data_IF_726103977319
#
_entry.id   IF_726103977319
#
_cell.length_a   1.000
_cell.length_b   1.000
_cell.length_c   1.000
_cell.angle_alpha   90.00
_cell.angle_beta   90.00
_cell.angle_gamma   90.00
#
_symmetry.space_group_name_H-M   'P 1'
#
loop_
_entity.id
_entity.type
_entity.pdbx_description
1 polymer ?
#
# COMPACT_ATOMS: atom_id res chain seq x y z
N UNK A 1 -11.83 -24.73 -11.17
CA UNK A 1 -11.54 -23.55 -10.60
C UNK A 1 -10.67 -23.62 -9.44
N UNK A 2 -8.89 -23.19 -9.89
CA UNK A 2 -8.12 -23.26 -8.53
C UNK A 2 -7.88 -21.83 -7.37
N UNK A 3 -8.90 -21.79 -6.39
CA UNK A 3 -8.86 -20.57 -5.52
C UNK A 3 -7.19 -20.23 -4.18
N UNK A 4 -6.97 -19.64 -4.82
CA UNK A 4 -5.42 -18.90 -4.40
C UNK A 4 -5.71 -18.69 -3.06
N UNK A 5 -5.72 -19.33 -2.14
CA UNK A 5 -5.92 -18.69 -0.37
C UNK A 5 -4.46 -18.77 -0.18
N UNK A 6 -3.59 -17.17 0.07
CA UNK A 6 -2.91 -17.03 0.92
C UNK A 6 -2.33 -16.38 2.36
N UNK A 7 -2.19 -17.25 3.10
CA UNK A 7 -2.22 -16.78 4.56
C UNK A 7 -0.96 -16.37 4.65
N UNK A 8 -0.42 -14.57 5.22
CA UNK A 8 0.98 -14.53 5.43
C UNK A 8 1.01 -13.78 7.03
N UNK A 9 1.86 -14.60 7.71
CA UNK A 9 2.85 -13.83 8.82
C UNK A 9 3.61 -13.50 8.39
N UNK A 10 4.19 -12.01 8.95
CA UNK A 10 4.76 -11.32 8.62
C UNK A 10 6.24 -11.18 9.37
N UNK A 11 5.55 -10.78 10.72
CA UNK A 11 6.85 -11.25 11.60
C UNK A 11 5.82 -11.10 12.98
N UNK A 12 6.57 -11.57 13.94
CA UNK A 12 6.21 -11.60 15.75
C UNK A 12 7.59 -11.20 16.37
N UNK A 13 8.04 -10.30 16.55
CA UNK A 13 9.40 -10.03 17.39
C UNK A 13 8.99 -9.86 19.22
N UNK A 14 9.72 -11.07 19.88
CA UNK A 14 9.26 -11.10 21.12
C UNK A 14 10.78 -10.65 21.61
N UNK A 15 10.89 -9.33 22.87
CA UNK A 15 11.56 -9.04 23.27
C UNK A 15 11.21 -8.34 24.85
N UNK A 16 12.20 -9.51 25.36
CA UNK A 16 11.73 -9.71 26.79
C UNK A 16 13.10 -8.86 27.87
N UNK A 17 12.80 -7.78 28.19
CA UNK A 17 13.20 -7.30 29.09
C UNK A 17 13.35 -7.14 30.62
N UNK A 18 14.12 -7.72 30.99
CA UNK A 18 14.28 -8.42 32.17
C UNK A 18 14.64 -7.68 33.54
N UNK A 19 14.25 -6.17 33.33
CA UNK A 19 14.34 -5.29 34.47
C UNK A 19 12.77 -4.67 34.70
N UNK A 20 12.05 -5.31 34.18
CA UNK A 20 10.37 -5.02 34.64
C UNK A 20 9.61 -5.92 33.81
N UNK A 21 9.02 -6.80 34.49
CA UNK A 21 7.73 -7.35 33.85
C UNK A 21 6.69 -7.36 32.82
N UNK A 22 7.20 -6.39 31.78
CA UNK A 22 6.24 -5.84 31.47
C UNK A 22 6.24 -6.44 29.71
N UNK A 23 5.59 -7.87 29.59
CA UNK A 23 5.62 -8.66 28.56
C UNK A 23 4.91 -7.80 26.73
N UNK A 24 6.17 -6.66 26.33
CA UNK A 24 5.69 -5.96 25.09
C UNK A 24 5.84 -7.61 23.67
N UNK A 25 4.52 -7.29 22.83
CA UNK A 25 4.65 -7.90 21.88
C UNK A 25 4.09 -7.38 20.71
N UNK A 26 5.01 -7.40 19.72
CA UNK A 26 4.34 -7.00 18.33
C UNK A 26 3.33 -8.02 17.62
N UNK A 27 1.90 -8.41 16.88
CA UNK A 27 1.32 -9.73 16.03
C UNK A 27 0.94 -8.84 14.86
N UNK A 28 1.32 -9.40 13.71
CA UNK A 28 0.59 -8.92 12.69
C UNK A 28 -0.36 -10.42 11.85
N UNK A 29 -1.24 -10.18 11.61
CA UNK A 29 -2.36 -11.87 11.04
C UNK A 29 -2.33 -11.23 9.94
N UNK A 30 -2.31 -11.63 8.73
CA UNK A 30 -3.23 -11.32 7.36
C UNK A 30 -3.55 -12.36 6.57
N UNK A 31 -5.12 -12.47 6.16
CA UNK A 31 -5.68 -12.97 5.26
C UNK A 31 -5.71 -12.66 4.43
N UNK A 32 -5.84 -13.35 2.58
CA UNK A 32 -5.60 -12.62 1.34
C UNK A 32 -6.57 -14.04 0.85
N UNK A 33 -7.82 -13.45 -0.21
CA UNK A 33 -8.27 -14.27 -1.39
C UNK A 33 -8.54 -13.55 -2.62
N UNK A 34 -8.25 -14.46 -3.53
CA UNK A 34 -8.34 -14.24 -4.70
C UNK A 34 -9.98 -15.08 -5.74
N UNK A 35 -10.26 -14.34 -6.24
CA UNK A 35 -11.57 -14.91 -6.96
C UNK A 35 -11.42 -14.11 -8.62
N UNK A 36 -12.44 -14.83 -9.16
CA UNK A 36 -12.63 -14.52 -10.30
C UNK A 36 -12.78 -12.79 -10.92
N UNK A 37 -13.13 -12.17 -10.04
CA UNK A 37 -13.69 -10.66 -10.10
C UNK A 37 -12.47 -9.99 -9.28
N UNK A 38 -11.72 -10.60 -8.53
CA UNK A 38 -10.91 -9.79 -8.01
C UNK A 38 -9.99 -10.19 -6.93
N UNK A 39 -9.51 -9.74 -6.00
CA UNK A 39 -8.80 -10.20 -4.79
C UNK A 39 -9.05 -9.43 -3.86
N UNK A 40 -9.03 -9.84 -2.21
CA UNK A 40 -9.61 -9.00 -1.31
C UNK A 40 -8.27 -9.29 -0.13
N UNK A 41 -8.18 -8.40 0.84
CA UNK A 41 -7.26 -9.01 1.91
C UNK A 41 -7.54 -8.52 3.06
N UNK A 42 -7.45 -8.65 4.10
CA UNK A 42 -7.75 -8.28 5.72
C UNK A 42 -6.52 -8.46 6.04
N UNK A 43 -6.18 -7.51 6.71
CA UNK A 43 -5.08 -8.09 8.19
C UNK A 43 -4.83 -6.65 9.41
N UNK A 44 -4.87 -7.36 10.78
CA UNK A 44 -4.65 -7.37 12.00
C UNK A 44 -3.66 -7.20 12.43
N UNK A 45 -2.96 -6.20 13.02
CA UNK A 45 -1.71 -5.73 13.77
C UNK A 45 -2.02 -5.33 15.19
N UNK A 46 -1.40 -5.51 16.56
CA UNK A 46 -1.04 -4.93 17.34
C UNK A 46 0.01 -4.35 17.61
N UNK A 47 0.55 -3.22 18.14
CA UNK A 47 2.25 -2.64 18.77
C UNK A 47 2.02 -2.28 19.92
N UNK A 48 3.13 -2.25 20.24
CA UNK A 48 3.10 -1.89 22.03
C UNK A 48 3.89 -0.15 22.22
N UNK A 49 3.40 0.61 22.29
CA UNK A 49 4.27 2.14 22.43
C UNK A 49 4.89 1.94 23.67
N UNK A 50 6.28 3.04 23.76
CA UNK A 50 6.65 3.39 24.87
C UNK A 50 6.32 3.44 26.39
N UNK A 51 5.44 3.54 26.39
CA UNK A 51 4.22 3.88 27.99
C UNK A 51 3.51 2.94 27.96
N UNK A 52 3.31 1.53 27.04
CA UNK A 52 2.83 0.47 27.30
C UNK A 52 0.99 0.56 26.92
N UNK A 53 0.89 1.59 25.89
CA UNK A 53 -0.34 1.22 25.64
C UNK A 53 -0.24 0.75 24.60
N UNK A 54 -1.39 -0.25 24.01
CA UNK A 54 -1.63 -0.69 22.42
C UNK A 54 -2.33 -0.31 21.53
N UNK A 55 -1.61 0.02 20.39
CA UNK A 55 -2.10 0.78 18.88
C UNK A 55 -2.54 -1.12 18.19
N UNK A 56 -3.51 -0.85 18.13
CA UNK A 56 -4.23 -1.58 17.19
C UNK A 56 -4.50 -1.22 16.06
N UNK A 57 -4.68 -1.92 14.88
CA UNK A 57 -4.85 -1.62 13.68
C UNK A 57 -5.05 -2.64 12.73
N UNK A 58 -6.33 -2.68 11.87
CA UNK A 58 -7.05 -3.31 11.05
C UNK A 58 -7.23 -2.83 9.79
N UNK A 59 -6.35 -3.65 8.66
CA UNK A 59 -6.23 -3.04 7.32
C UNK A 59 -7.24 -4.02 6.50
N UNK A 60 -8.29 -3.58 5.34
CA UNK A 60 -9.18 -4.11 4.69
C UNK A 60 -8.64 -3.68 2.92
N UNK A 61 -8.14 -4.25 2.21
CA UNK A 61 -7.79 -4.07 0.88
C UNK A 61 -8.66 -4.83 0.01
N UNK A 62 -9.28 -4.33 -0.77
CA UNK A 62 -9.94 -5.00 -2.24
C UNK A 62 -8.76 -4.08 -3.82
N UNK A 63 -8.62 -5.44 -4.43
CA UNK A 63 -8.35 -5.00 -6.13
C UNK A 63 -9.11 -5.58 -6.89
N UNK A 64 -9.21 -4.58 -7.66
CA UNK A 64 -10.13 -5.43 -8.78
C UNK A 64 -10.05 -4.72 -9.98
N UNK A 65 -9.29 -5.89 -10.83
CA UNK A 65 -9.28 -5.60 -12.23
C UNK A 65 -10.36 -4.69 -13.60
N UNK A 66 -10.24 -3.68 -14.39
CA UNK A 66 -11.14 -2.66 -14.85
C UNK A 66 -11.56 -3.80 -15.80
N UNK A 67 -10.81 -4.69 -16.14
CA UNK A 67 -11.46 -5.48 -17.08
C UNK A 67 -12.56 -6.69 -16.79
N UNK A 68 -12.67 -6.85 -15.57
CA UNK A 68 -13.80 -7.18 -14.76
C UNK A 68 -14.79 -6.65 -14.54
N UNK A 69 -14.84 -5.49 -14.38
CA UNK A 69 -15.65 -4.18 -13.92
C UNK A 69 -16.67 -3.82 -15.31
N UNK A 70 -16.05 -3.87 -16.47
CA UNK A 70 -16.50 -3.66 -18.04
C UNK A 70 -16.57 -4.52 -18.41
N UNK A 71 -16.26 -5.62 -18.27
CA UNK A 71 -16.09 -6.66 -19.33
C UNK A 71 -15.96 -7.10 -20.53
N UNK A 72 -14.92 -6.11 -20.40
CA UNK A 72 -13.56 -6.07 -21.76
C UNK A 72 -12.81 -6.92 -21.12
N UNK A 73 -12.21 -7.04 -23.02
CA UNK A 73 -10.62 -8.05 -22.95
C UNK A 73 -9.68 -7.28 -22.21
N UNK A 74 -8.45 -7.71 -21.82
CA UNK A 74 -7.58 -7.68 -21.18
C UNK A 74 -7.00 -6.48 -21.98
N UNK A 75 -6.80 -5.47 -21.39
CA UNK A 75 -6.02 -4.15 -22.31
C UNK A 75 -4.41 -4.16 -21.79
N UNK A 76 -3.42 -3.86 -23.11
CA UNK A 76 -2.48 -3.93 -23.04
C UNK A 76 -1.65 -2.72 -22.25
N UNK A 77 -2.52 -1.61 -22.48
CA UNK A 77 -2.13 -0.44 -21.72
C UNK A 77 -3.52 0.80 -21.19
N UNK A 78 -3.42 1.33 -20.42
CA UNK A 78 -4.23 1.93 -19.14
C UNK A 78 -4.50 2.02 -18.14
N UNK A 79 -5.53 2.21 -17.48
CA UNK A 79 -5.97 1.76 -16.00
C UNK A 79 -6.04 0.30 -15.94
N UNK A 80 -5.38 -0.44 -15.44
CA UNK A 80 -5.57 -1.97 -15.03
C UNK A 80 -6.59 -2.32 -13.84
N UNK A 81 -6.26 -1.48 -12.73
CA UNK A 81 -6.50 -2.13 -11.36
C UNK A 81 -7.85 -0.94 -11.01
N UNK A 82 -8.42 -1.33 -9.98
CA UNK A 82 -8.75 -0.44 -9.05
C UNK A 82 -8.87 -1.19 -7.15
N UNK A 83 -7.75 -0.15 -7.01
CA UNK A 83 -7.29 -0.99 -5.38
C UNK A 83 -7.88 0.10 -4.73
N UNK A 84 -8.72 0.04 -3.95
CA UNK A 84 -8.81 -0.01 -2.57
C UNK A 84 -8.92 -0.39 -0.97
N UNK A 85 -8.30 0.65 -0.64
CA UNK A 85 -7.76 0.32 0.41
C UNK A 85 -8.64 0.92 2.08
N UNK A 86 -9.09 0.30 2.85
CA UNK A 86 -9.54 0.72 4.15
C UNK A 86 -8.65 0.38 5.49
N UNK A 87 -8.39 1.15 6.30
CA UNK A 87 -7.77 1.06 7.71
C UNK A 87 -8.48 1.77 8.92
N UNK A 88 -8.34 0.98 10.09
CA UNK A 88 -8.82 1.48 11.22
C UNK A 88 -8.13 1.24 12.73
N UNK A 89 -8.08 2.47 13.40
CA UNK A 89 -7.56 2.11 14.86
C UNK A 89 -7.73 1.60 15.45
N UNK A 90 -9.02 1.76 15.65
CA UNK A 90 -10.38 1.57 16.57
C UNK A 90 -10.79 2.56 17.73
N UNK A 91 -9.72 3.39 17.93
CA UNK A 91 -9.69 4.54 18.60
C UNK A 91 -10.41 5.65 17.92
N UNK A 92 -10.87 5.57 16.68
CA UNK A 92 -11.44 6.70 16.06
C UNK A 92 -11.05 7.11 14.88
N UNK A 93 -9.69 7.01 14.52
CA UNK A 93 -9.11 7.50 13.74
C UNK A 93 -9.37 5.95 12.21
N UNK A 94 -9.83 6.60 11.20
CA UNK A 94 -10.44 5.68 9.69
C UNK A 94 -9.58 6.12 8.78
N UNK A 95 -8.90 5.63 7.74
CA UNK A 95 -8.46 5.86 6.63
C UNK A 95 -8.98 5.37 5.49
N UNK A 96 -9.73 5.53 3.95
CA UNK A 96 -10.32 4.94 3.40
C UNK A 96 -9.15 5.70 2.11
N UNK A 97 -8.24 4.47 1.27
CA UNK A 97 -7.67 4.65 0.20
C UNK A 97 -7.99 4.04 -1.13
N UNK A 98 -8.48 5.00 -2.27
CA UNK A 98 -8.73 4.38 -3.60
C UNK A 98 -7.74 4.84 -4.57
N UNK A 99 -7.14 3.43 -4.78
CA UNK A 99 -6.31 3.94 -6.15
C UNK A 99 -6.68 2.98 -6.96
N UNK A 100 -6.42 4.01 -8.42
CA UNK A 100 -6.37 2.87 -9.87
C UNK A 100 -4.94 3.10 -10.68
N UNK A 101 -4.26 1.98 -10.70
CA UNK A 101 -2.97 1.92 -11.71
C UNK A 101 -2.98 1.34 -12.44
N UNK A 102 -1.84 1.90 -13.99
CA UNK A 102 -2.02 1.28 -15.28
C UNK A 102 -0.49 0.94 -15.10
N UNK A 103 -0.40 0.58 -16.62
CA UNK A 103 0.91 0.63 -17.96
C UNK A 103 0.78 1.26 -18.71
N UNK A 104 1.82 1.60 -19.48
CA UNK A 104 1.95 1.57 -20.76
C UNK A 104 2.48 -0.05 -21.30
N UNK A 105 1.67 0.36 -23.12
CA UNK A 105 1.86 -0.63 -23.72
C UNK A 105 3.11 -2.22 -23.59
N UNK A 106 3.76 -1.57 -23.25
CA UNK A 106 5.01 -2.44 -23.48
C UNK A 106 6.15 -1.99 -21.72
N UNK A 107 4.57 -2.63 -20.72
CA UNK A 107 4.98 -1.91 -19.22
C UNK A 107 6.45 -0.85 -18.54
N UNK A 108 6.80 -0.30 -19.48
CA UNK A 108 8.10 0.45 -19.52
C UNK A 108 7.89 1.46 -18.66
N UNK A 109 6.36 2.64 -18.31
CA UNK A 109 5.83 3.41 -17.96
C UNK A 109 4.88 2.33 -16.73
N UNK A 110 4.72 2.59 -15.70
CA UNK A 110 3.79 2.66 -14.74
C UNK A 110 2.99 3.99 -14.31
N UNK A 111 2.17 3.99 -13.83
CA UNK A 111 1.19 5.05 -13.57
C UNK A 111 0.15 4.70 -12.32
N UNK A 112 -0.30 5.39 -11.29
CA UNK A 112 -1.03 5.19 -10.30
C UNK A 112 -1.76 6.68 -9.88
N UNK A 113 -3.06 6.70 -9.89
CA UNK A 113 -3.73 7.80 -9.41
C UNK A 113 -4.24 6.91 -7.77
N UNK A 114 -4.20 8.08 -7.02
CA UNK A 114 -4.88 7.07 -5.50
C UNK A 114 -5.11 8.72 -4.76
N UNK A 115 -6.74 8.50 -3.94
CA UNK A 115 -7.29 9.61 -3.72
C UNK A 115 -7.90 8.46 -1.95
N UNK A 116 -7.33 9.34 -1.72
CA UNK A 116 -8.02 8.71 0.07
C UNK A 116 -9.02 9.93 1.18
N UNK A 117 -9.17 9.71 2.33
CA UNK A 117 -10.08 10.40 2.84
C UNK A 117 -9.58 9.63 4.28
N UNK A 118 -8.96 10.76 5.33
CA UNK A 118 -8.75 9.80 6.56
C UNK A 118 -9.95 10.50 7.69
N UNK A 119 -10.58 10.38 8.20
CA UNK A 119 -11.47 10.11 9.35
C UNK A 119 -10.48 10.35 10.59
N UNK A 120 -10.40 11.80 11.21
CA UNK A 120 -9.70 11.44 12.60
C UNK A 120 -10.52 12.19 13.69
N UNK A 121 -10.58 11.48 14.66
CA UNK A 121 -11.40 11.85 16.30
C UNK A 121 -10.83 13.16 17.17
N UNK A 122 -9.53 13.41 16.86
CA UNK A 122 -8.97 14.68 17.45
C UNK A 122 -8.50 15.92 16.64
N UNK A 123 -8.91 15.56 15.10
CA UNK A 123 -8.36 16.61 13.96
C UNK A 123 -9.42 16.42 12.76
N UNK A 124 -9.63 17.44 12.26
CA UNK A 124 -10.44 17.74 11.07
C UNK A 124 -9.68 16.68 9.81
N UNK A 125 -10.44 16.38 9.36
CA UNK A 125 -10.95 14.65 8.81
C UNK A 125 -10.01 15.90 7.35
N UNK A 126 -9.17 14.91 6.50
CA UNK A 126 -8.63 15.13 5.50
C UNK A 126 -8.65 14.42 4.15
N UNK A 127 -9.14 15.07 2.95
CA UNK A 127 -9.21 14.50 1.80
C UNK A 127 -7.93 15.10 1.00
N UNK A 128 -7.07 13.68 0.65
CA UNK A 128 -6.11 13.74 -0.72
C UNK A 128 -6.10 13.23 -2.10
N UNK A 129 -5.52 13.68 -2.84
CA UNK A 129 -5.64 13.21 -4.14
C UNK A 129 -3.86 13.25 -4.42
N UNK A 130 -3.37 12.27 -5.10
CA UNK A 130 -2.00 12.18 -5.48
C UNK A 130 -1.76 11.17 -6.55
N UNK A 131 -1.09 12.12 -7.56
CA UNK A 131 -0.30 10.71 -8.88
C UNK A 131 1.13 10.12 -8.48
N UNK A 132 1.40 8.90 -9.02
CA UNK A 132 2.23 8.30 -8.80
C UNK A 132 3.19 8.20 -10.65
N UNK A 133 3.87 7.95 -10.68
CA UNK A 133 4.75 7.67 -12.17
C UNK A 133 5.59 7.34 -12.02
N UNK A 134 6.64 5.96 -12.83
CA UNK A 134 7.45 5.75 -13.09
C UNK A 134 8.06 4.83 -14.46
N UNK A 135 9.29 5.29 -14.65
CA UNK A 135 9.65 4.79 -15.79
C UNK A 135 10.73 3.64 -15.72
N UNK A 136 10.57 3.06 -16.18
CA UNK A 136 11.82 1.84 -16.23
C UNK A 136 12.24 1.77 -17.52
N UNK A 137 13.56 1.52 -17.24
CA UNK A 137 14.60 1.63 -18.56
C UNK A 137 15.87 0.57 -18.36
N UNK A 138 16.48 0.43 -19.26
CA UNK A 138 17.67 -0.58 -18.81
C UNK A 138 18.45 -0.43 -17.81
N UNK A 139 18.77 0.91 -17.71
CA UNK A 139 19.98 1.59 -17.40
C UNK A 139 19.75 2.22 -15.84
N UNK A 140 18.09 1.90 -15.67
CA UNK A 140 17.61 2.66 -14.49
C UNK A 140 16.40 3.08 -14.36
N UNK A 141 15.95 2.96 -13.04
CA UNK A 141 14.50 3.33 -13.07
C UNK A 141 14.50 4.60 -12.29
N UNK A 142 13.40 5.65 -12.84
CA UNK A 142 13.24 6.95 -12.57
C UNK A 142 11.49 6.88 -12.41
N UNK A 143 11.46 7.61 -11.27
CA UNK A 143 10.08 7.46 -10.57
C UNK A 143 9.89 8.62 -10.00
N UNK A 144 8.40 9.30 -9.68
CA UNK A 144 7.89 10.32 -9.19
C UNK A 144 6.40 10.62 -8.51
N UNK A 145 6.14 11.25 -7.47
CA UNK A 145 4.83 11.23 -7.06
C UNK A 145 5.12 12.55 -7.01
N UNK A 146 3.20 13.48 -6.65
CA UNK A 146 3.26 14.35 -6.04
C UNK A 146 2.06 14.05 -5.56
N UNK A 147 1.80 14.57 -4.67
CA UNK A 147 0.18 14.64 -3.72
C UNK A 147 -0.42 15.45 -3.11
N UNK A 148 -1.61 16.08 -2.50
CA UNK A 148 -1.97 17.40 -2.18
C UNK A 148 -3.09 17.23 -1.62
N UNK A 149 -3.12 17.58 -0.16
CA UNK A 149 -4.23 17.52 1.00
C UNK A 149 -5.03 18.35 0.95
N UNK A 150 -6.46 18.14 1.65
CA UNK A 150 -7.08 19.20 1.66
C UNK A 150 -6.79 20.68 3.11
N UNK A 151 -5.89 20.20 3.46
CA UNK A 151 -5.21 21.07 4.24
C UNK A 151 -3.99 21.74 3.79
N UNK A 152 -4.33 22.42 2.64
CA UNK A 152 -3.28 22.90 1.67
C UNK A 152 -2.22 22.35 2.03
N UNK A 153 -1.56 20.92 2.31
CA UNK A 153 -0.33 20.54 2.14
C UNK A 153 0.20 19.85 1.27
N UNK A 154 1.51 20.09 0.08
CA UNK A 154 1.20 19.63 -0.93
C UNK A 154 3.19 18.95 -1.16
N UNK A 155 3.00 17.59 -1.58
CA UNK A 155 4.04 16.84 -1.49
C UNK A 155 4.48 16.50 -2.82
N UNK A 156 6.11 16.54 -2.75
CA UNK A 156 6.65 15.66 -4.38
C UNK A 156 7.58 15.35 -3.79
N UNK A 157 7.94 13.69 -4.09
CA UNK A 157 8.83 13.14 -4.35
C UNK A 157 9.24 12.70 -5.88
N UNK A 158 10.67 12.40 -5.75
CA UNK A 158 11.80 12.05 -7.16
C UNK A 158 12.28 11.00 -6.48
N UNK A 159 12.17 10.22 -7.10
CA UNK A 159 13.39 8.51 -6.94
C UNK A 159 14.09 8.27 -8.31
N UNK A 160 15.52 8.13 -8.27
CA UNK A 160 16.10 7.78 -9.33
C UNK A 160 17.27 6.17 -9.07
N UNK A 161 16.84 5.23 -9.89
CA UNK A 161 18.21 4.21 -9.18
C UNK A 161 18.88 4.00 -11.17
N UNK A 162 20.27 4.40 -10.26
CA UNK A 162 21.35 3.35 -11.50
C UNK A 162 21.55 2.64 -11.80
N UNK A 163 22.07 1.48 -12.65
CA UNK A 163 22.97 0.54 -12.27
C UNK A 163 24.08 1.08 -12.95
N UNK A 164 25.30 0.88 -12.17
CA UNK A 164 26.73 1.59 -12.45
C UNK A 164 27.33 -0.37 -12.77
N UNK A 165 27.83 -0.43 -14.02
CA UNK A 165 28.87 -1.69 -14.32
C UNK A 165 30.44 -0.88 -14.19
N UNK A 166 30.96 -1.83 -13.19
CA UNK A 166 32.47 -1.18 -13.52
C UNK A 166 32.98 -2.40 -14.11
N UNK A 167 33.32 -2.07 -15.02
CA UNK A 167 34.92 -2.94 -16.11
C UNK A 167 35.84 -2.35 -15.52
N UNK A 168 36.51 -3.48 -14.31
CA UNK A 168 37.68 -3.85 -14.57
C UNK A 168 38.65 -4.15 -15.89
N UNK A 169 39.78 -3.26 -16.15
CA UNK A 169 40.61 -3.00 -17.29
C UNK A 169 41.23 -3.69 -16.52
N UNK A 170 42.13 -5.19 -16.84
CA UNK A 170 43.28 -5.86 -16.84
C UNK A 170 44.95 -5.46 -17.26
#
# INVERSE_FOLDING_TARGET
MRKKITVHLSSGSWSDYWASGQNRSNYSIGYSNSTSWGSYSVSAQRSWNEDGDTDDSVYLSFTIPIEKLLGTEQRTSGFQSIDTQISSDFKGNNQLNVSSSGYSDNARVSYSVNTGYTMNKASKDLSYVGGYASYESPWGTLAGSISANSDNSRQVSLSTTVVLYCIAVD
#
